data_IF_182866934939
#
_entry.id   IF_182866934939
#
_cell.length_a   1.000
_cell.length_b   1.000
_cell.length_c   1.000
_cell.angle_alpha   90.00
_cell.angle_beta   90.00
_cell.angle_gamma   90.00
#
_symmetry.space_group_name_H-M   'P 1'
#
loop_
_entity.id
_entity.type
_entity.pdbx_description
1 polymer ?
#
# COMPACT_ATOMS: atom_id res chain seq x y z
N UNK A 1 6.42 -8.38 16.22
CA UNK A 1 6.55 -6.46 15.57
C UNK A 1 6.76 -5.85 17.28
N UNK A 2 6.73 -5.40 17.73
CA UNK A 2 7.46 -4.40 19.02
C UNK A 2 8.86 -4.08 18.48
N UNK A 3 9.63 -4.64 18.06
CA UNK A 3 10.82 -4.07 17.52
C UNK A 3 11.62 -3.48 16.29
N UNK A 4 9.96 -3.78 15.50
CA UNK A 4 9.98 -2.92 14.12
C UNK A 4 9.10 -1.70 14.34
N UNK A 5 8.70 -1.29 15.34
CA UNK A 5 8.12 -0.21 15.77
C UNK A 5 8.80 0.67 16.33
N UNK A 6 9.41 -0.07 17.29
CA UNK A 6 10.96 0.95 17.96
C UNK A 6 11.75 1.19 16.86
N UNK A 7 12.78 0.71 16.11
CA UNK A 7 13.42 0.84 14.81
C UNK A 7 13.10 2.06 14.00
N UNK A 8 11.42 2.08 13.78
CA UNK A 8 10.55 3.46 13.38
C UNK A 8 10.75 4.34 13.67
N UNK A 9 10.38 3.92 15.35
CA UNK A 9 10.80 5.20 16.39
C UNK A 9 12.26 5.69 16.81
N UNK A 10 13.06 5.07 15.74
CA UNK A 10 14.63 5.66 15.85
C UNK A 10 15.05 6.28 15.16
N UNK A 11 13.60 6.40 13.74
CA UNK A 11 13.95 7.32 12.84
C UNK A 11 14.35 6.13 11.46
N UNK A 12 14.05 4.81 11.70
CA UNK A 12 14.74 4.28 10.74
C UNK A 12 13.31 3.75 9.65
N UNK A 13 13.48 3.75 8.35
CA UNK A 13 12.12 3.02 7.27
C UNK A 13 12.78 1.49 7.38
N UNK A 14 11.62 0.90 7.96
CA UNK A 14 10.99 -0.44 7.08
C UNK A 14 10.13 -0.66 6.17
N UNK A 15 10.99 -1.50 5.33
CA UNK A 15 10.08 -2.10 4.06
C UNK A 15 10.16 -3.87 4.17
N UNK A 16 8.80 -4.33 4.47
CA UNK A 16 8.41 -5.48 4.36
C UNK A 16 7.82 -6.39 3.02
N UNK A 17 7.75 -7.79 3.18
CA UNK A 17 7.19 -8.36 1.80
C UNK A 17 6.31 -9.01 3.21
N UNK A 18 5.10 -9.44 3.32
CA UNK A 18 4.61 -10.27 4.28
C UNK A 18 3.32 -11.43 3.58
N UNK A 19 3.53 -12.58 3.38
CA UNK A 19 2.81 -13.20 2.77
C UNK A 19 1.31 -13.61 4.36
N UNK A 20 0.08 -12.84 3.85
CA UNK A 20 -1.35 -13.01 4.51
C UNK A 20 -0.99 -12.68 6.09
N UNK A 21 -0.73 -11.16 5.65
CA UNK A 21 -0.35 -10.43 7.52
C UNK A 21 -1.77 -11.02 8.08
N UNK A 22 -1.52 -11.16 9.42
CA UNK A 22 -2.99 -10.95 10.70
C UNK A 22 -3.32 -9.75 10.61
N UNK A 23 -4.53 -9.07 11.05
CA UNK A 23 -4.99 -7.78 11.24
C UNK A 23 -4.37 -7.39 11.96
N UNK A 24 -3.83 -7.92 13.31
CA UNK A 24 -2.92 -7.12 13.87
C UNK A 24 -1.62 -6.72 13.72
N UNK A 25 -1.27 -7.24 12.42
CA UNK A 25 0.02 -6.97 11.34
C UNK A 25 -0.11 -5.90 10.95
N UNK A 26 -1.14 -6.05 10.00
CA UNK A 26 -2.24 -5.26 9.16
C UNK A 26 -2.12 -3.81 9.57
N UNK A 27 -2.73 -3.28 10.97
CA UNK A 27 -3.23 -2.11 11.21
C UNK A 27 -1.67 -1.31 11.75
N UNK A 28 -0.56 -2.15 11.79
CA UNK A 28 0.80 -1.46 12.02
C UNK A 28 1.14 -0.83 11.01
N UNK A 29 0.90 -1.71 9.33
CA UNK A 29 1.38 -0.46 8.32
C UNK A 29 0.94 0.91 8.24
N UNK A 30 1.71 1.84 8.19
CA UNK A 30 1.70 3.29 7.78
C UNK A 30 0.79 2.93 6.83
N UNK A 31 1.94 3.11 5.50
CA UNK A 31 1.83 2.67 3.99
C UNK A 31 1.52 1.36 3.76
N UNK A 32 0.76 0.97 2.69
CA UNK A 32 0.90 -0.37 2.01
C UNK A 32 1.18 -0.15 0.37
N UNK A 33 1.63 -1.29 0.00
CA UNK A 33 1.88 -1.27 -1.47
C UNK A 33 0.71 -2.45 -2.02
N UNK A 34 0.44 -2.33 -2.82
CA UNK A 34 -0.54 -3.98 -3.29
C UNK A 34 -0.31 -3.81 -4.72
N UNK A 35 0.29 -5.07 -4.93
CA UNK A 35 0.90 -5.68 -6.15
C UNK A 35 0.18 -6.69 -7.09
N UNK A 36 0.24 -6.86 -8.13
CA UNK A 36 -1.02 -7.71 -9.00
C UNK A 36 0.35 -7.94 -10.32
N UNK A 37 0.00 -8.89 -10.91
CA UNK A 37 0.78 -9.05 -12.01
C UNK A 37 1.81 -8.57 -12.49
N UNK A 38 2.90 -7.85 -11.51
CA UNK A 38 4.00 -6.73 -11.61
C UNK A 38 3.34 -5.44 -11.88
N UNK A 39 2.23 -4.79 -11.41
CA UNK A 39 1.72 -3.73 -11.70
C UNK A 39 1.00 -3.03 -10.27
N UNK A 40 1.63 -1.82 -10.07
CA UNK A 40 1.02 -1.52 -8.66
C UNK A 40 -0.55 -1.11 -9.06
N UNK A 41 -1.59 -1.65 -8.10
CA UNK A 41 -2.52 -1.39 -8.13
C UNK A 41 -3.06 -0.47 -6.63
N UNK A 42 -2.28 -0.08 -5.98
CA UNK A 42 -2.77 0.85 -4.57
C UNK A 42 -0.93 0.72 -4.06
N UNK A 43 -0.73 1.88 -3.35
CA UNK A 43 0.53 2.51 -2.66
C UNK A 43 0.05 4.07 -1.96
N UNK A 44 -0.12 3.81 -0.91
CA UNK A 44 -0.37 4.87 -0.36
C UNK A 44 -0.50 4.42 1.46
N UNK A 45 -1.39 5.44 1.96
CA UNK A 45 -1.47 5.38 3.32
C UNK A 45 -2.93 4.20 3.62
N UNK A 46 -2.38 3.60 4.71
CA UNK A 46 -3.33 2.29 5.15
C UNK A 46 -4.27 2.38 5.34
N UNK A 47 -4.72 3.93 5.87
CA UNK A 47 -6.33 4.04 6.15
C UNK A 47 -6.75 4.36 4.83
N UNK A 48 -6.45 4.86 3.68
CA UNK A 48 -6.92 5.05 2.59
C UNK A 48 -7.18 3.97 1.66
N UNK A 49 -6.84 3.04 2.31
CA UNK A 49 -7.15 1.62 1.33
C UNK A 49 -8.58 1.14 1.32
N UNK A 50 -9.03 1.36 2.26
CA UNK A 50 -10.49 0.98 2.25
C UNK A 50 -11.55 1.56 1.51
N UNK A 51 -11.15 3.24 2.08
CA UNK A 51 -11.71 4.29 0.74
C UNK A 51 -11.52 3.90 -0.46
N UNK A 52 -10.96 3.99 -0.58
CA UNK A 52 -9.93 3.80 -2.13
C UNK A 52 -11.14 2.82 -3.19
N UNK A 53 -10.04 1.33 -2.77
CA UNK A 53 -11.43 0.29 -3.21
C UNK A 53 -12.98 0.17 -3.18
N UNK A 54 -13.27 0.72 -2.19
CA UNK A 54 -14.86 1.21 -1.58
C UNK A 54 -15.80 2.01 -2.58
N UNK A 55 -14.91 3.07 -3.65
CA UNK A 55 -14.83 4.16 -4.09
C UNK A 55 -14.93 3.79 -5.30
N UNK A 56 -14.37 2.67 -5.72
CA UNK A 56 -14.51 1.98 -7.28
C UNK A 56 -15.06 1.26 -7.24
N UNK A 57 -15.74 0.45 -6.72
CA UNK A 57 -16.79 -0.72 -6.22
C UNK A 57 -16.63 -2.05 -5.42
N UNK A 58 -15.60 -1.83 -4.82
CA UNK A 58 -15.14 -3.81 -3.93
C UNK A 58 -15.22 -2.83 -2.28
N UNK A 59 -15.54 -3.25 -1.81
CA UNK A 59 -16.70 -3.27 -0.43
C UNK A 59 -15.72 -4.27 0.08
N UNK A 60 -14.84 -3.85 1.01
CA UNK A 60 -13.88 -4.86 2.09
C UNK A 60 -15.15 -5.16 3.02
N UNK A 61 -15.13 -6.39 3.49
CA UNK A 61 -16.31 -6.84 4.10
C UNK A 61 -15.77 -6.26 5.97
N UNK A 62 -17.29 -5.77 7.00
CA UNK A 62 -16.52 -5.04 7.83
C UNK A 62 -16.00 -6.31 9.09
N UNK A 63 -16.23 -7.44 9.03
CA UNK A 63 -15.45 -8.40 9.66
C UNK A 63 -14.34 -9.28 9.01
N UNK A 64 -14.02 -8.80 8.27
CA UNK A 64 -12.67 -9.69 7.30
C UNK A 64 -11.63 -9.20 7.45
N UNK A 65 -10.53 -9.68 7.58
CA UNK A 65 -9.04 -8.66 7.68
C UNK A 65 -9.20 -8.31 6.18
N UNK A 66 -8.69 -6.66 6.14
CA UNK A 66 -8.57 -6.01 5.13
C UNK A 66 -7.59 -6.53 4.02
N UNK A 67 -6.47 -7.37 4.72
CA UNK A 67 -5.06 -7.52 4.12
C UNK A 67 -5.33 -9.36 3.41
N UNK A 68 -6.44 -9.68 4.23
CA UNK A 68 -6.93 -11.57 2.99
C UNK A 68 -7.64 -10.61 1.96
N UNK A 69 -8.94 -9.66 2.03
CA UNK A 69 -9.45 -9.54 1.41
C UNK A 69 -9.09 -8.69 0.22
N UNK A 70 -7.89 -7.50 0.46
CA UNK A 70 -7.45 -7.07 -1.05
C UNK A 70 -6.07 -8.20 -1.68
N UNK A 71 -5.75 -8.92 -1.06
CA UNK A 71 -4.91 -9.96 -1.69
C UNK A 71 -5.93 -10.76 -2.44
N UNK A 72 -6.87 -10.94 -2.27
CA UNK A 72 -7.93 -12.08 -2.73
C UNK A 72 -8.38 -11.26 -4.03
N UNK A 73 -8.99 -10.12 -3.70
CA UNK A 73 -9.12 -9.29 -4.58
C UNK A 73 -8.31 -8.71 -5.99
N UNK A 74 -6.99 -9.35 -5.68
CA UNK A 74 -6.04 -8.75 -6.80
C UNK A 74 -5.04 -9.99 -7.23
N UNK A 75 -5.30 -10.78 -6.68
CA UNK A 75 -5.09 -12.45 -7.26
C UNK A 75 -5.37 -12.68 -8.57
N UNK A 76 -5.09 -13.44 -9.50
CA UNK A 76 -5.28 -13.76 -10.51
C UNK A 76 -5.71 -15.39 -11.00
N UNK A 77 -5.24 -15.46 -10.14
CA UNK A 77 -5.15 -17.27 -10.42
C UNK A 77 -6.85 -17.77 -10.24
N UNK A 78 -7.75 -16.91 -9.89
CA UNK A 78 -9.40 -17.59 -9.64
C UNK A 78 -10.17 -17.03 -10.79
N UNK A 79 -11.11 -18.02 -11.24
CA UNK A 79 -12.26 -17.86 -12.19
C UNK A 79 -12.97 -16.84 -12.21
N UNK A 80 -13.35 -16.28 -11.41
CA UNK A 80 -13.86 -14.92 -11.04
C UNK A 80 -13.23 -13.61 -11.12
N UNK A 81 -12.13 -13.54 -11.95
CA UNK A 81 -10.91 -12.61 -11.73
C UNK A 81 -11.54 -11.13 -11.96
N UNK A 82 -10.88 -10.26 -11.46
CA UNK A 82 -11.66 -8.74 -11.67
C UNK A 82 -10.34 -8.28 -12.69
N UNK A 83 -10.65 -7.49 -13.46
CA UNK A 83 -9.81 -6.97 -14.59
C UNK A 83 -8.75 -6.04 -13.83
N UNK A 84 -7.53 -6.23 -13.33
CA UNK A 84 -6.19 -5.53 -13.26
C UNK A 84 -6.03 -4.44 -13.67
N UNK A 85 -6.74 -3.92 -15.01
CA UNK A 85 -6.43 -2.94 -15.77
C UNK A 85 -6.96 -1.95 -15.06
N UNK A 86 -8.34 -2.23 -14.73
CA UNK A 86 -9.37 -0.78 -14.21
C UNK A 86 -8.90 -0.64 -12.94
N UNK A 87 -8.29 -1.77 -12.07
CA UNK A 87 -7.56 -1.54 -11.10
C UNK A 87 -6.59 -0.27 -10.79
N UNK A 88 -5.38 -1.20 -12.08
CA UNK A 88 -4.28 0.24 -11.95
C UNK A 88 -4.59 1.21 -12.66
N UNK A 89 -5.42 1.64 -13.59
CA UNK A 89 -6.18 2.37 -13.75
C UNK A 89 -6.79 3.84 -13.10
N UNK A 90 -7.90 2.83 -12.15
CA UNK A 90 -8.52 3.54 -11.06
C UNK A 90 -7.54 4.14 -10.18
N UNK A 91 -6.22 3.36 -9.45
CA UNK A 91 -5.72 3.91 -8.93
C UNK A 91 -4.48 5.10 -9.44
N UNK A 92 -4.06 5.14 -10.77
CA UNK A 92 -3.44 6.27 -11.52
C UNK A 92 -4.40 7.21 -11.28
N UNK A 93 -5.36 7.65 -11.26
CA UNK A 93 -6.34 8.41 -11.50
C UNK A 93 -6.83 9.13 -10.11
N UNK A 94 -6.51 8.43 -9.03
CA UNK A 94 -6.62 8.76 -7.76
C UNK A 94 -5.69 9.58 -6.89
N UNK A 95 -6.31 10.19 -5.92
CA UNK A 95 -6.17 11.22 -5.10
C UNK A 95 -5.09 10.54 -4.08
N UNK A 96 -5.36 9.08 -3.71
CA UNK A 96 -3.98 8.46 -3.46
C UNK A 96 -2.46 9.04 -4.22
N UNK A 97 -2.86 8.01 -5.16
CA UNK A 97 -1.56 8.44 -6.14
C UNK A 97 -1.10 9.70 -6.30
N UNK A 98 -1.90 10.71 -6.54
CA UNK A 98 -1.75 12.30 -6.45
C UNK A 98 -0.83 12.30 -5.42
N UNK A 99 -1.62 12.39 -4.02
CA UNK A 99 -0.77 12.71 -2.73
C UNK A 99 0.67 12.18 -2.71
N UNK A 100 1.10 10.91 -2.93
CA UNK A 100 1.79 10.01 -3.28
C UNK A 100 2.98 10.80 -3.89
N UNK A 101 2.52 11.46 -5.32
CA UNK A 101 3.55 12.22 -6.24
C UNK A 101 4.09 13.68 -5.31
N UNK A 102 3.13 14.19 -4.74
CA UNK A 102 3.62 15.42 -4.10
C UNK A 102 4.64 15.69 -2.74
N UNK A 103 3.75 14.00 -1.77
CA UNK A 103 5.25 13.44 -0.75
C UNK A 103 6.56 13.19 -1.85
N UNK A 104 6.49 12.83 -2.57
CA UNK A 104 7.59 12.20 -3.11
C UNK A 104 8.58 13.24 -3.77
N UNK A 105 7.94 14.17 -3.95
CA UNK A 105 8.33 15.87 -4.62
C UNK A 105 9.04 17.01 -3.67
N UNK A 106 8.01 17.13 -2.32
CA UNK A 106 7.93 17.42 -1.40
C UNK A 106 9.88 16.54 -0.71
N UNK A 107 9.66 15.51 -0.58
CA UNK A 107 11.34 14.90 0.37
C UNK A 107 12.09 14.88 -0.97
N UNK A 108 11.86 14.80 -2.19
CA UNK A 108 12.85 15.14 -3.31
C UNK A 108 13.67 16.55 -2.97
N UNK A 109 13.08 17.43 -2.62
CA UNK A 109 13.34 18.80 -2.31
C UNK A 109 14.06 18.97 -1.44
N UNK A 110 13.97 18.13 -0.21
CA UNK A 110 14.16 18.41 1.12
C UNK A 110 15.36 17.43 1.16
N UNK A 111 15.56 16.77 0.63
CA UNK A 111 16.52 15.47 1.00
C UNK A 111 17.86 16.01 0.07
N UNK A 112 17.77 16.48 -1.30
CA UNK A 112 18.57 17.33 -2.11
C UNK A 112 20.07 17.43 -1.21
N UNK A 113 20.55 17.70 0.20
CA UNK A 113 21.53 18.27 0.79
C UNK A 113 22.25 16.74 1.38
N UNK A 114 21.24 15.69 1.20
CA UNK A 114 22.25 14.42 1.87
C UNK A 114 23.65 13.68 1.07
N UNK A 115 24.23 13.20 1.66
CA UNK A 115 25.63 12.98 0.95
C UNK A 115 24.71 11.49 0.19
N UNK A 116 25.36 11.63 -0.94
CA UNK A 116 25.33 9.77 -1.33
C UNK A 116 25.49 8.88 -0.46
N UNK A 117 24.34 7.41 -1.07
CA UNK A 117 25.22 6.83 0.74
C UNK A 117 26.33 5.98 -0.31
N UNK A 118 26.95 5.86 0.62
CA UNK A 118 28.41 5.51 0.09
C UNK A 118 27.86 3.52 0.08
N UNK A 119 27.83 2.78 -0.29
CA UNK A 119 27.36 1.54 -0.56
C UNK A 119 28.84 0.39 -0.21
#
# INVERSE_FOLDING_TARGET
MKYILKLCGEGKNVVCTIHQPSSLVYDMFTNVIVLSGGETVYCGSRTYMIPHFSGIGFQCPKYMNPAEYFVNLVNTDFEDRVDITKLVHAYSQSTVKKLLLDQLSADRTTLQHLPDIEL
#
